data_IF_275687380024
#
_entry.id   IF_275687380024
#
_cell.length_a   1.000
_cell.length_b   1.000
_cell.length_c   1.000
_cell.angle_alpha   90.00
_cell.angle_beta   90.00
_cell.angle_gamma   90.00
#
_symmetry.space_group_name_H-M   'P 1'
#
loop_
_entity.id
_entity.type
_entity.pdbx_description
1 polymer ?
#
# COMPACT_ATOMS: atom_id res chain seq x y z
N UNK A 1 10.96 -15.35 -20.94
CA UNK A 1 9.63 -15.09 -20.02
C UNK A 1 9.91 -13.88 -20.68
N UNK A 2 8.65 -13.17 -20.93
CA UNK A 2 8.69 -11.99 -21.15
C UNK A 2 8.68 -10.72 -20.16
N UNK A 3 9.56 -9.28 -20.49
CA UNK A 3 10.06 -8.27 -19.62
C UNK A 3 9.08 -6.59 -19.92
N UNK A 4 8.67 -6.83 -19.07
CA UNK A 4 7.50 -5.48 -18.96
C UNK A 4 8.11 -3.87 -18.03
N UNK A 5 8.61 -3.27 -18.30
CA UNK A 5 9.51 -2.04 -17.85
C UNK A 5 8.11 -0.48 -17.72
N UNK A 6 7.52 -0.51 -16.64
CA UNK A 6 7.01 0.41 -16.47
C UNK A 6 7.57 1.70 -15.62
N UNK A 7 8.08 2.78 -16.50
CA UNK A 7 9.48 3.66 -15.92
C UNK A 7 8.55 4.64 -14.85
N UNK A 8 7.72 4.60 -14.37
CA UNK A 8 7.23 6.34 -13.53
C UNK A 8 8.14 7.01 -12.82
N UNK A 9 8.34 7.42 -14.25
CA UNK A 9 9.24 8.87 -14.50
C UNK A 9 8.91 10.27 -13.55
N UNK A 10 8.08 9.81 -12.67
CA UNK A 10 7.35 11.18 -12.33
C UNK A 10 7.56 10.41 -10.26
N UNK A 11 8.04 9.18 -10.43
CA UNK A 11 8.60 8.96 -8.66
C UNK A 11 10.10 9.44 -8.33
N UNK A 12 10.76 9.63 -9.55
CA UNK A 12 12.37 9.84 -9.47
C UNK A 12 11.90 12.08 -9.41
N UNK A 13 11.07 12.43 -9.27
CA UNK A 13 11.13 14.10 -9.31
C UNK A 13 11.37 14.11 -7.61
N UNK A 14 12.30 15.24 -6.90
CA UNK A 14 12.70 15.41 -5.90
C UNK A 14 10.99 15.65 -5.08
N UNK A 15 10.25 16.51 -5.97
CA UNK A 15 8.77 16.68 -5.51
C UNK A 15 7.66 15.49 -6.00
N UNK A 16 6.21 15.81 -5.77
CA UNK A 16 5.08 15.33 -6.20
C UNK A 16 5.03 16.11 -7.29
N UNK A 17 5.07 15.58 -8.37
CA UNK A 17 4.96 16.68 -9.82
C UNK A 17 3.24 17.08 -9.47
N UNK A 18 2.50 16.42 -9.24
CA UNK A 18 1.15 16.50 -8.51
C UNK A 18 1.14 17.90 -7.54
N UNK A 19 1.42 17.42 -6.82
CA UNK A 19 1.50 18.31 -5.52
C UNK A 19 1.91 19.83 -5.43
N UNK A 20 3.08 19.56 -6.70
CA UNK A 20 3.83 21.39 -7.15
C UNK A 20 2.91 21.48 -8.06
N UNK A 21 2.09 20.69 -8.60
CA UNK A 21 1.13 21.33 -9.90
C UNK A 21 -0.20 22.06 -9.43
N UNK A 22 -0.59 21.75 -7.81
CA UNK A 22 -1.21 21.98 -6.99
C UNK A 22 -1.50 23.47 -6.23
N UNK A 23 0.06 23.62 -5.30
CA UNK A 23 0.65 24.32 -4.69
C UNK A 23 1.36 25.86 -5.28
N UNK A 24 2.05 25.50 -5.92
CA UNK A 24 2.84 26.17 -6.51
C UNK A 24 2.02 27.39 -6.84
N UNK A 25 1.19 27.99 -7.11
CA UNK A 25 0.65 29.48 -7.62
C UNK A 25 0.11 29.58 -6.26
N UNK A 26 -0.03 29.27 -5.43
CA UNK A 26 -0.60 29.51 -3.88
C UNK A 26 0.73 29.88 -3.39
N UNK A 27 1.80 29.14 -3.09
CA UNK A 27 3.20 29.69 -2.59
C UNK A 27 3.14 30.67 -3.37
N UNK A 28 3.93 31.09 -4.80
CA UNK A 28 4.00 32.05 -5.23
C UNK A 28 3.46 32.89 -5.02
N UNK A 29 2.19 33.15 -4.65
CA UNK A 29 1.27 34.35 -4.34
C UNK A 29 1.66 35.13 -2.96
N UNK A 30 1.92 34.03 -1.79
CA UNK A 30 1.89 34.16 -0.69
C UNK A 30 3.32 34.40 -0.62
N UNK A 31 4.44 33.61 -1.07
CA UNK A 31 5.76 34.19 -0.68
C UNK A 31 6.54 35.70 -1.88
N UNK A 32 6.50 35.35 -2.75
CA UNK A 32 6.45 36.15 -4.13
C UNK A 32 6.05 37.22 -4.62
N UNK A 33 4.48 37.66 -3.75
CA UNK A 33 3.37 37.92 -4.76
C UNK A 33 3.16 38.31 -5.86
N UNK A 34 3.71 37.13 -6.95
CA UNK A 34 3.63 36.66 -8.24
C UNK A 34 2.69 35.77 -8.23
N UNK A 35 1.79 35.81 -9.21
CA UNK A 35 0.99 34.79 -9.90
C UNK A 35 1.66 33.96 -11.01
N UNK A 36 2.18 34.73 -12.11
CA UNK A 36 2.94 34.55 -13.54
C UNK A 36 3.84 33.45 -12.95
N UNK A 37 4.91 33.22 -12.06
CA UNK A 37 5.83 32.45 -11.83
C UNK A 37 5.69 31.25 -11.60
N UNK A 38 4.31 31.28 -10.52
CA UNK A 38 3.72 30.14 -10.13
C UNK A 38 2.82 29.44 -10.65
N UNK A 39 2.20 29.93 -12.06
CA UNK A 39 1.59 29.56 -13.26
C UNK A 39 2.76 28.75 -14.19
N UNK A 40 3.67 29.33 -14.09
CA UNK A 40 4.71 29.13 -14.83
C UNK A 40 5.12 27.54 -14.57
N UNK A 41 5.40 27.36 -12.92
CA UNK A 41 5.87 25.90 -12.38
C UNK A 41 4.67 24.94 -12.21
N UNK A 42 3.30 25.83 -12.19
CA UNK A 42 2.54 24.44 -12.31
C UNK A 42 2.51 24.06 -13.85
N UNK A 43 2.37 24.83 -14.34
CA UNK A 43 2.37 24.42 -15.92
C UNK A 43 3.33 23.42 -16.47
N UNK A 44 4.44 23.81 -16.02
CA UNK A 44 6.27 22.94 -16.26
C UNK A 44 5.57 21.03 -15.26
N UNK A 45 5.37 21.51 -14.19
CA UNK A 45 5.42 20.21 -13.49
C UNK A 45 4.30 19.42 -13.63
N UNK A 46 2.38 19.72 -14.04
CA UNK A 46 1.64 19.37 -15.11
C UNK A 46 1.87 18.76 -16.74
N UNK A 47 2.59 19.39 -17.16
CA UNK A 47 2.96 18.91 -18.28
C UNK A 47 3.96 17.78 -18.55
N UNK A 48 5.21 17.81 -17.18
CA UNK A 48 6.29 16.32 -16.99
C UNK A 48 5.06 15.58 -16.09
N UNK A 49 4.31 15.56 -15.33
CA UNK A 49 3.75 14.72 -14.87
C UNK A 49 2.34 13.89 -15.64
N UNK A 50 1.98 14.82 -17.09
CA UNK A 50 1.10 14.10 -17.93
C UNK A 50 1.82 13.61 -18.42
N UNK A 51 3.05 13.67 -19.20
CA UNK A 51 4.37 13.14 -19.48
C UNK A 51 4.64 11.94 -19.23
N UNK A 52 4.76 11.84 -17.63
CA UNK A 52 4.61 10.23 -17.34
C UNK A 52 3.76 9.60 -17.45
N UNK A 53 2.39 10.31 -16.80
CA UNK A 53 1.52 9.33 -17.06
C UNK A 53 1.13 8.65 -17.93
N UNK A 54 1.33 9.34 -19.02
CA UNK A 54 1.12 8.39 -20.75
C UNK A 54 2.17 7.42 -20.70
N UNK A 55 3.50 7.43 -20.39
CA UNK A 55 4.52 6.60 -20.81
C UNK A 55 3.81 4.98 -19.97
N UNK A 56 3.39 5.41 -18.60
CA UNK A 56 2.94 4.62 -17.58
C UNK A 56 1.67 4.33 -18.18
N UNK A 57 1.23 4.58 -18.59
CA UNK A 57 -0.33 4.18 -19.36
C UNK A 57 -0.02 3.16 -20.26
N UNK A 58 0.87 3.71 -21.30
CA UNK A 58 1.28 2.87 -22.38
C UNK A 58 2.13 1.53 -22.03
N UNK A 59 2.67 2.10 -21.18
CA UNK A 59 3.79 0.50 -20.63
C UNK A 59 2.81 -0.57 -19.87
N UNK A 60 1.40 0.30 -19.14
CA UNK A 60 0.89 -0.83 -18.34
C UNK A 60 0.06 -1.54 -19.80
N UNK A 61 -0.26 -0.84 -20.79
CA UNK A 61 -1.42 -1.70 -21.72
C UNK A 61 -0.95 -3.18 -22.15
N UNK A 62 0.65 -3.36 -21.89
CA UNK A 62 1.29 -4.56 -22.40
C UNK A 62 1.37 -5.68 -21.03
N UNK A 63 0.93 -5.27 -19.78
CA UNK A 63 0.87 -5.78 -18.70
C UNK A 63 -0.61 -7.29 -18.66
N UNK A 64 -0.16 -8.26 -18.75
CA UNK A 64 -1.16 -9.36 -18.86
C UNK A 64 -1.72 -9.00 -16.90
N UNK A 65 -2.85 -9.32 -16.84
CA UNK A 65 -3.49 -9.10 -15.42
C UNK A 65 -3.45 -10.75 -14.95
N UNK A 66 -3.25 -10.86 -13.97
CA UNK A 66 -3.52 -12.24 -13.41
C UNK A 66 -5.29 -12.81 -13.34
N UNK A 67 -5.93 -13.13 -13.60
CA UNK A 67 -6.98 -13.71 -13.74
C UNK A 67 -7.43 -14.44 -12.34
N UNK A 68 -7.71 -13.79 -11.08
CA UNK A 68 -8.19 -14.48 -10.07
C UNK A 68 -8.61 -15.62 -10.20
N UNK A 69 -10.01 -15.22 -10.49
CA UNK A 69 -11.33 -16.53 -10.61
C UNK A 69 -10.20 -17.89 -10.93
N UNK A 70 -9.40 -17.90 -12.57
CA UNK A 70 -8.85 -18.43 -13.02
C UNK A 70 -7.76 -19.76 -11.99
N UNK A 71 -6.68 -18.44 -11.44
CA UNK A 71 -5.84 -18.96 -10.66
C UNK A 71 -5.86 -19.45 -9.36
N UNK A 72 -6.71 -18.76 -8.72
CA UNK A 72 -7.27 -18.69 -7.69
C UNK A 72 -8.36 -19.59 -6.73
N UNK A 73 -9.28 -19.34 -8.09
CA UNK A 73 -10.62 -20.69 -7.63
C UNK A 73 -11.90 -19.35 -7.24
N UNK A 74 -11.26 -17.90 -6.98
CA UNK A 74 -12.13 -17.18 -6.22
C UNK A 74 -11.66 -15.69 -6.57
N UNK A 75 -13.01 -14.58 -6.85
CA UNK A 75 -12.53 -13.22 -6.94
C UNK A 75 -13.58 -12.45 -6.33
N UNK A 76 -12.86 -11.24 -6.34
CA UNK A 76 -13.68 -9.74 -5.21
C UNK A 76 -14.94 -10.41 -4.98
N UNK A 77 -16.04 -10.53 -5.98
CA UNK A 77 -17.17 -10.68 -6.28
C UNK A 77 -17.42 -11.75 -5.58
N UNK A 78 -17.21 -12.78 -5.43
CA UNK A 78 -17.79 -14.14 -5.34
C UNK A 78 -17.25 -14.54 -4.05
N UNK A 79 -16.41 -14.36 -3.32
CA UNK A 79 -15.77 -14.41 -2.06
C UNK A 79 -16.99 -15.04 -0.67
N UNK A 80 -17.48 -16.28 -0.23
CA UNK A 80 -18.18 -16.59 1.02
C UNK A 80 -17.62 -15.95 1.98
N UNK A 81 -18.01 -15.43 2.49
CA UNK A 81 -18.20 -15.06 4.31
C UNK A 81 -17.20 -15.81 4.96
N UNK A 82 -16.09 -16.05 5.60
CA UNK A 82 -15.20 -17.12 7.01
C UNK A 82 -16.38 -16.87 7.64
N UNK A 83 -16.32 -18.20 8.53
CA UNK A 83 -17.22 -18.32 9.41
C UNK A 83 -16.52 -17.81 10.28
N UNK A 84 -17.20 -17.62 11.85
CA UNK A 84 -16.32 -16.55 12.66
C UNK A 84 -15.82 -17.75 13.05
N UNK A 85 -16.06 -19.41 13.29
CA UNK A 85 -14.82 -20.37 14.00
C UNK A 85 -13.76 -20.24 13.62
N UNK A 86 -13.97 -20.41 12.28
CA UNK A 86 -12.68 -20.78 11.30
C UNK A 86 -11.74 -19.65 11.41
N UNK A 87 -12.13 -18.33 11.71
CA UNK A 87 -11.71 -16.68 11.48
C UNK A 87 -10.50 -16.79 13.19
N UNK A 88 -11.75 -17.37 14.07
CA UNK A 88 -11.14 -17.25 15.70
C UNK A 88 -10.10 -18.41 15.57
N UNK A 89 -10.00 -19.56 15.09
CA UNK A 89 -9.18 -20.76 15.00
C UNK A 89 -7.65 -19.83 13.80
N UNK A 90 -7.98 -19.00 12.79
CA UNK A 90 -6.99 -18.57 12.67
C UNK A 90 -6.10 -17.16 13.07
N UNK A 91 -6.93 -16.62 14.25
CA UNK A 91 -6.15 -15.96 14.45
C UNK A 91 -5.58 -16.95 15.56
N UNK A 92 -5.80 -17.27 16.68
CA UNK A 92 -4.68 -18.14 17.22
C UNK A 92 -3.70 -18.95 16.72
N UNK A 93 -3.44 -19.25 15.43
CA UNK A 93 -3.03 -19.83 14.64
C UNK A 93 -1.82 -18.94 14.26
N UNK A 94 -2.13 -17.74 13.73
CA UNK A 94 -1.17 -16.44 13.06
C UNK A 94 -0.82 -15.65 14.49
N UNK A 95 -1.47 -15.47 15.74
CA UNK A 95 -0.79 -15.02 17.09
C UNK A 95 0.17 -16.44 17.59
N UNK A 96 0.19 -17.25 17.18
CA UNK A 96 1.04 -18.55 17.75
C UNK A 96 2.67 -18.05 17.06
N UNK A 97 2.21 -18.11 15.67
CA UNK A 97 3.47 -17.75 14.49
C UNK A 97 4.03 -16.70 14.80
N UNK A 98 3.67 -15.30 14.71
CA UNK A 98 3.90 -14.18 14.68
C UNK A 98 4.45 -13.97 16.18
N UNK A 99 3.70 -14.80 17.29
CA UNK A 99 4.96 -14.85 18.77
C UNK A 99 6.47 -15.49 18.54
N UNK A 100 6.27 -16.33 17.71
CA UNK A 100 7.67 -17.45 17.56
C UNK A 100 8.78 -16.85 16.56
N UNK A 101 8.17 -16.21 15.66
CA UNK A 101 9.07 -16.45 14.64
C UNK A 101 9.10 -14.35 14.68
N UNK A 102 9.01 -13.78 15.85
CA UNK A 102 9.05 -12.03 16.07
C UNK A 102 10.40 -11.97 15.83
N UNK A 103 10.59 -10.74 15.30
CA UNK A 103 11.99 -10.45 15.09
C UNK A 103 12.01 -9.05 14.95
N UNK A 104 12.64 -8.43 15.76
CA UNK A 104 12.73 -6.34 15.74
C UNK A 104 13.76 -6.21 14.61
N UNK A 105 14.57 -6.94 13.59
CA UNK A 105 15.13 -6.64 12.29
C UNK A 105 14.36 -5.40 11.73
N UNK A 106 15.28 -4.29 11.14
CA UNK A 106 14.87 -2.96 10.37
C UNK A 106 15.47 -3.23 9.17
N UNK A 107 15.29 -2.93 8.16
CA UNK A 107 15.42 -3.31 7.06
C UNK A 107 15.33 -1.75 6.53
N UNK A 108 16.36 -0.86 6.20
CA UNK A 108 16.20 0.11 5.67
C UNK A 108 14.88 0.75 4.48
N UNK A 109 14.19 1.68 4.59
CA UNK A 109 13.04 1.57 3.43
C UNK A 109 13.83 1.44 1.82
N UNK A 110 14.70 2.14 1.39
CA UNK A 110 14.89 1.98 0.22
C UNK A 110 15.61 0.27 -0.25
N UNK A 111 15.97 -0.19 0.86
CA UNK A 111 16.89 -1.83 0.47
C UNK A 111 15.24 -2.70 0.71
N UNK A 112 14.14 -2.21 1.45
CA UNK A 112 13.20 -2.79 1.90
C UNK A 112 12.08 -2.64 0.19
N UNK A 113 12.35 -1.66 -0.38
CA UNK A 113 11.43 -1.28 -1.33
C UNK A 113 11.98 -2.30 -2.51
N UNK A 114 13.13 -2.09 -2.38
CA UNK A 114 13.66 -3.09 -3.92
C UNK A 114 13.84 -4.36 -3.47
N UNK A 115 13.54 -5.38 -2.30
CA UNK A 115 13.18 -6.72 -2.07
C UNK A 115 11.76 -7.22 -2.08
N UNK A 116 10.54 -6.20 -1.81
CA UNK A 116 9.61 -6.49 -2.13
C UNK A 116 9.28 -6.58 -3.20
N UNK A 117 9.76 -5.29 -4.15
CA UNK A 117 9.62 -5.40 -5.32
C UNK A 117 9.85 -6.69 -6.24
N UNK A 118 10.91 -7.55 -5.97
CA UNK A 118 11.91 -8.12 -6.79
C UNK A 118 10.40 -9.62 -6.36
N UNK A 119 10.57 -10.39 -5.33
CA UNK A 119 9.85 -10.88 -4.69
C UNK A 119 7.95 -10.54 -4.92
N UNK A 120 7.78 -9.44 -5.19
CA UNK A 120 5.88 -8.92 -5.84
C UNK A 120 6.53 -9.57 -7.87
N UNK A 121 7.33 -8.98 -8.16
CA UNK A 121 7.66 -9.19 -9.74
C UNK A 121 7.88 -10.64 -10.19
N UNK A 122 8.28 -11.60 -9.09
CA UNK A 122 8.27 -12.80 -9.32
C UNK A 122 7.14 -13.76 -8.69
N UNK A 123 6.20 -13.39 -7.75
CA UNK A 123 4.97 -13.49 -8.00
C UNK A 123 3.95 -13.67 -9.19
N UNK A 124 4.20 -12.21 -9.79
CA UNK A 124 3.22 -11.65 -11.00
C UNK A 124 4.06 -12.53 -12.34
N UNK A 125 5.36 -12.78 -11.92
CA UNK A 125 6.14 -13.56 -13.58
C UNK A 125 5.68 -15.30 -13.11
N UNK A 126 5.61 -15.62 -12.16
CA UNK A 126 5.37 -16.77 -11.82
C UNK A 126 3.83 -17.14 -12.14
N UNK A 127 3.12 -16.43 -12.53
CA UNK A 127 1.20 -16.86 -13.03
C UNK A 127 1.52 -16.30 -13.93
N UNK A 128 1.67 -15.47 -14.32
CA UNK A 128 1.61 -14.57 -15.49
C UNK A 128 2.80 -15.07 -17.31
N UNK A 129 4.20 -15.23 -16.65
CA UNK A 129 5.02 -15.46 -17.64
C UNK A 129 5.97 -13.94 -17.71
N UNK A 130 5.14 -13.01 -17.03
CA UNK A 130 6.03 -11.76 -17.35
C UNK A 130 6.42 -11.32 -16.21
N UNK A 131 7.61 -10.79 -16.35
CA UNK A 131 8.29 -10.08 -15.20
C UNK A 131 7.69 -8.34 -15.67
N UNK A 132 6.47 -7.87 -14.50
CA UNK A 132 7.05 -6.37 -14.58
C UNK A 132 7.68 -5.64 -13.52
N UNK A 133 8.66 -5.21 -14.11
CA UNK A 133 9.44 -4.14 -13.49
C UNK A 133 8.91 -2.60 -13.04
N UNK A 134 9.19 -1.84 -12.27
CA UNK A 134 8.57 -0.68 -11.82
C UNK A 134 9.62 0.14 -11.25
N UNK A 135 9.34 1.27 -11.14
CA UNK A 135 10.32 2.23 -10.04
C UNK A 135 10.25 1.36 -8.51
N UNK A 136 11.39 1.96 -7.73
CA UNK A 136 11.17 1.11 -6.46
C UNK A 136 11.34 2.37 -5.28
N UNK A 137 11.53 3.86 -5.87
CA UNK A 137 11.00 5.02 -5.42
C UNK A 137 9.99 5.08 -4.65
N UNK A 138 10.72 5.56 -2.94
CA UNK A 138 8.89 5.61 -2.51
C UNK A 138 9.68 7.26 -1.81
N UNK A 139 8.46 8.14 -1.95
CA UNK A 139 8.08 9.25 -1.24
C UNK A 139 8.54 9.15 0.79
N UNK A 140 8.82 10.12 1.10
CA UNK A 140 8.65 10.29 2.63
C UNK A 140 7.78 11.06 3.05
N UNK A 141 6.91 12.18 2.08
CA UNK A 141 6.46 13.53 2.29
C UNK A 141 6.03 13.44 0.88
N UNK A 142 4.43 13.87 1.20
CA UNK A 142 3.18 14.06 0.60
C UNK A 142 2.02 15.15 0.95
N UNK A 143 1.90 15.69 0.27
CA UNK A 143 0.46 16.17 0.64
C UNK A 143 -0.72 16.28 0.73
N UNK A 144 -0.82 14.65 0.02
CA UNK A 144 -1.65 13.80 0.70
C UNK A 144 -2.07 13.33 1.89
N UNK A 145 -0.81 13.22 2.67
CA UNK A 145 -1.02 13.05 4.48
C UNK A 145 -1.53 14.32 4.92
N UNK A 146 -1.99 15.38 4.75
CA UNK A 146 -2.50 16.72 5.04
C UNK A 146 -4.22 15.84 4.97
N UNK A 147 -4.51 15.43 3.27
CA UNK A 147 -6.04 14.92 3.36
C UNK A 147 -6.65 14.02 3.87
N UNK A 148 -5.52 12.76 3.85
CA UNK A 148 -5.88 11.45 4.44
C UNK A 148 -5.00 11.41 5.25
N UNK A 149 -4.71 11.85 6.33
CA UNK A 149 -4.40 11.67 7.90
C UNK A 149 -4.41 10.18 8.36
N UNK A 150 -5.25 9.57 7.93
CA UNK A 150 -5.22 7.85 8.24
C UNK A 150 -4.75 6.93 6.95
N UNK A 151 -3.93 7.08 6.13
CA UNK A 151 -3.61 6.35 5.05
C UNK A 151 -2.30 6.30 5.62
N UNK A 152 -1.54 4.95 5.93
CA UNK A 152 -0.39 4.53 5.93
C UNK A 152 0.57 4.53 4.71
N UNK A 153 -0.18 3.77 3.35
CA UNK A 153 0.97 4.79 2.17
C UNK A 153 0.02 5.06 1.37
N UNK A 154 0.15 5.55 0.32
CA UNK A 154 -0.81 6.21 -1.04
C UNK A 154 0.33 5.86 -2.33
N UNK A 155 -0.56 5.06 -3.20
CA UNK A 155 -0.12 5.16 -4.29
C UNK A 155 -0.87 5.68 -5.48
N UNK A 156 -0.36 7.51 -6.32
CA UNK A 156 -0.89 8.34 -6.84
C UNK A 156 -1.12 6.86 -8.13
N UNK A 157 -2.64 6.50 -8.46
CA UNK A 157 -3.27 5.56 -9.58
C UNK A 157 -2.72 6.06 -10.78
N UNK A 158 -2.27 7.38 -11.49
CA UNK A 158 -2.32 7.43 -12.08
C UNK A 158 -1.07 7.42 -12.86
N UNK A 159 0.31 8.17 -11.61
CA UNK A 159 1.65 7.76 -12.17
C UNK A 159 2.23 6.64 -11.35
N UNK A 160 1.71 6.18 -10.68
CA UNK A 160 2.39 4.88 -9.85
C UNK A 160 3.05 5.79 -8.68
N UNK A 161 3.01 6.64 -8.43
CA UNK A 161 4.26 7.48 -7.73
C UNK A 161 3.69 7.27 -6.12
N UNK A 162 4.64 6.54 -5.05
CA UNK A 162 4.26 5.94 -4.06
C UNK A 162 4.58 6.98 -3.05
N UNK A 163 4.39 7.30 -1.73
CA UNK A 163 4.68 7.56 -0.42
C UNK A 163 4.28 7.01 0.67
N UNK A 164 4.84 6.69 1.68
CA UNK A 164 4.76 6.21 2.94
C UNK A 164 4.72 6.99 4.12
N UNK A 165 3.98 7.59 4.68
CA UNK A 165 3.55 8.19 5.31
C UNK A 165 4.22 9.08 6.78
N UNK A 166 4.31 7.23 7.28
CA UNK A 166 4.77 6.96 8.64
C UNK A 166 5.43 5.90 8.33
N UNK A 167 5.99 5.33 9.78
CA UNK A 167 6.88 4.18 10.78
C UNK A 167 5.83 3.52 10.97
N UNK A 168 5.09 2.52 9.89
CA UNK A 168 4.38 1.33 10.80
C UNK A 168 4.81 0.20 11.00
N UNK A 169 6.28 -0.03 11.64
CA UNK A 169 6.67 -1.13 12.37
C UNK A 169 6.77 -2.04 11.19
N UNK A 170 6.13 -3.27 12.08
CA UNK A 170 6.32 -4.65 11.52
C UNK A 170 5.46 -4.58 9.82
N UNK A 171 4.67 -3.66 10.13
CA UNK A 171 3.75 -3.66 8.24
C UNK A 171 4.21 -3.32 7.39
N UNK A 172 5.39 -1.99 7.59
CA UNK A 172 6.05 -1.51 6.63
C UNK A 172 6.30 -2.11 5.31
N UNK A 173 6.59 -3.28 5.45
CA UNK A 173 6.96 -4.28 4.01
C UNK A 173 5.90 -4.66 3.70
N UNK A 174 4.31 -4.28 4.10
CA UNK A 174 3.08 -5.00 3.58
C UNK A 174 2.81 -3.70 3.19
N UNK A 175 2.80 -2.80 3.28
CA UNK A 175 2.06 -1.44 2.98
C UNK A 175 2.67 -0.67 2.21
N UNK A 176 4.43 -1.20 1.57
CA UNK A 176 5.38 -0.76 0.71
C UNK A 176 4.28 -2.02 -0.36
N UNK A 177 4.84 -3.15 -0.11
CA UNK A 177 4.23 -4.08 -1.29
C UNK A 177 3.00 -3.94 -1.92
N UNK A 178 1.94 -3.60 -1.03
CA UNK A 178 0.67 -3.41 -1.42
C UNK A 178 0.22 -1.85 -2.30
N UNK A 179 1.41 -0.91 -2.35
CA UNK A 179 1.65 0.23 -3.31
C UNK A 179 1.93 -0.39 -4.41
N UNK A 180 2.70 -1.08 -4.08
CA UNK A 180 3.70 -1.53 -5.68
C UNK A 180 2.94 -2.12 -6.44
N UNK A 181 1.97 -3.13 -5.57
CA UNK A 181 0.87 -3.81 -6.28
C UNK A 181 -0.10 -2.76 -7.67
N UNK A 182 -0.74 -1.59 -6.53
CA UNK A 182 -1.08 -0.69 -6.85
C UNK A 182 -0.61 -0.31 -8.40
N UNK A 183 0.83 0.49 -8.14
CA UNK A 183 1.54 0.52 -9.35
C UNK A 183 1.87 -0.19 -10.57
N UNK A 184 2.07 -1.37 -10.58
CA UNK A 184 1.61 -2.56 -10.95
C UNK A 184 0.54 -2.06 -12.36
N UNK A 185 -0.36 -1.89 -11.61
CA UNK A 185 -1.58 -1.55 -12.55
C UNK A 185 -2.32 -3.05 -12.13
N UNK A 186 -2.73 -3.00 -10.50
CA UNK A 186 -3.68 -3.94 -9.87
C UNK A 186 -4.65 -3.55 -8.72
N UNK A 187 -5.68 -2.80 -9.95
CA UNK A 187 -6.45 -1.32 -8.86
C UNK A 187 -7.16 -2.12 -8.04
N UNK A 188 -7.48 -3.37 -7.81
CA UNK A 188 -8.96 -3.71 -6.86
C UNK A 188 -8.11 -4.06 -5.06
N UNK A 189 -8.55 -3.83 -4.03
CA UNK A 189 -7.90 -3.85 -3.03
C UNK A 189 -7.65 -4.87 -2.63
N UNK A 190 -8.45 -5.71 -2.95
CA UNK A 190 -8.34 -7.18 -2.31
C UNK A 190 -7.34 -7.99 -2.93
N UNK A 191 -7.13 -7.07 -4.66
CA UNK A 191 -6.44 -8.04 -5.36
C UNK A 191 -4.78 -7.82 -4.68
N UNK A 192 -4.40 -6.18 -4.34
CA UNK A 192 -3.15 -5.61 -4.25
C UNK A 192 -3.12 -6.57 -2.31
N UNK A 193 -4.23 -6.82 -1.68
CA UNK A 193 -4.02 -7.59 -0.29
C UNK A 193 -3.21 -9.03 -0.49
N UNK A 194 -3.67 -9.74 -1.57
CA UNK A 194 -3.98 -11.03 -1.93
C UNK A 194 -2.27 -11.00 -2.83
N UNK A 195 -1.83 -10.55 -3.83
CA UNK A 195 -0.96 -10.09 -4.21
C UNK A 195 0.34 -9.88 -3.31
N UNK A 196 0.69 -8.83 -2.15
CA UNK A 196 1.20 -8.45 -0.93
C UNK A 196 1.14 -9.57 -0.21
N UNK A 197 0.21 -10.34 0.51
CA UNK A 197 0.38 -11.68 1.15
C UNK A 197 1.00 -12.79 0.71
N UNK A 198 1.14 -13.07 -0.60
CA UNK A 198 1.95 -13.97 -1.63
C UNK A 198 3.33 -13.61 -1.65
N UNK A 199 3.37 -12.37 -1.95
CA UNK A 199 4.66 -11.80 -2.37
C UNK A 199 5.51 -11.99 -1.21
N UNK A 200 5.15 -11.51 0.24
CA UNK A 200 5.95 -11.35 0.97
C UNK A 200 5.87 -12.96 2.38
N UNK A 201 4.73 -13.28 2.14
CA UNK A 201 4.60 -14.71 2.89
C UNK A 201 5.42 -15.97 2.19
N UNK A 202 5.63 -15.76 0.95
CA UNK A 202 6.11 -16.53 0.05
C UNK A 202 7.92 -16.44 -0.49
N UNK A 203 8.54 -15.15 0.56
CA UNK A 203 9.77 -14.52 0.35
C UNK A 203 10.99 -15.35 0.85
N UNK A 204 10.15 -16.17 2.07
CA UNK A 204 11.63 -17.14 2.97
C UNK A 204 12.44 -16.23 3.95
N UNK A 205 12.24 -14.31 3.42
CA UNK A 205 13.06 -13.46 4.76
C UNK A 205 12.16 -13.35 6.09
N UNK A 206 12.40 -13.80 6.80
CA UNK A 206 11.72 -13.62 8.25
C UNK A 206 10.99 -12.08 8.77
N UNK A 207 11.90 -10.93 8.06
CA UNK A 207 10.92 -9.74 8.33
C UNK A 207 9.71 -9.65 7.20
N UNK A 208 9.56 -10.14 5.99
CA UNK A 208 8.82 -9.88 4.97
C UNK A 208 7.80 -10.79 5.58
N UNK A 209 8.18 -11.97 5.89
CA UNK A 209 7.16 -13.32 6.29
C UNK A 209 6.43 -12.88 7.48
N UNK A 210 6.92 -12.10 8.30
CA UNK A 210 6.26 -11.39 9.45
C UNK A 210 5.72 -10.21 9.32
N UNK A 211 5.37 -9.42 8.16
CA UNK A 211 5.08 -8.51 7.94
C UNK A 211 3.78 -8.86 7.22
N UNK A 212 3.57 -10.18 6.49
CA UNK A 212 2.52 -10.36 5.73
C UNK A 212 1.32 -11.55 6.88
N UNK A 213 2.23 -12.03 7.83
CA UNK A 213 1.62 -12.94 9.19
C UNK A 213 0.44 -11.39 9.91
N UNK A 214 1.21 -10.55 9.83
CA UNK A 214 1.25 -9.10 11.15
C UNK A 214 -0.27 -8.21 10.45
N UNK A 215 -0.20 -8.54 9.60
CA UNK A 215 -1.04 -8.16 8.75
C UNK A 215 -2.49 -8.63 8.29
N UNK A 216 -2.12 -9.94 8.20
CA UNK A 216 -3.52 -11.20 8.03
C UNK A 216 -4.48 -10.83 9.24
N UNK A 217 -3.16 -11.34 10.57
CA UNK A 217 -4.11 -10.89 11.56
C UNK A 217 -4.93 -9.76 12.06
N UNK A 218 -4.38 -8.26 11.85
CA UNK A 218 -4.78 -7.22 11.92
C UNK A 218 -6.05 -7.12 11.30
N UNK A 219 -6.18 -7.70 9.77
CA UNK A 219 -7.16 -7.71 9.01
C UNK A 219 -8.38 -8.85 10.16
N UNK A 220 -8.08 -10.10 10.41
CA UNK A 220 -8.90 -10.92 11.29
C UNK A 220 -9.45 -10.29 11.67
N UNK A 221 -8.48 -9.68 13.04
CA UNK A 221 -9.03 -9.34 14.18
C UNK A 221 -9.61 -7.47 14.19
N UNK A 222 -9.56 -7.18 13.22
CA UNK A 222 -10.98 -6.20 12.48
C UNK A 222 -12.28 -6.27 12.28
N UNK A 223 -12.15 -7.60 10.91
CA UNK A 223 -13.77 -8.23 10.32
C UNK A 223 -14.40 -8.91 11.74
N UNK A 224 -13.40 -9.74 12.95
CA UNK A 224 -14.49 -9.92 14.04
C UNK A 224 -15.16 -8.96 15.19
N UNK A 225 -14.50 -7.84 15.29
CA UNK A 225 -15.01 -6.56 15.75
C UNK A 225 -15.94 -5.69 15.11
N UNK A 226 -16.11 -6.10 13.65
CA UNK A 226 -16.33 -4.55 12.59
C UNK A 226 -15.46 -3.00 12.55
N UNK A 227 -15.73 -2.05 12.86
CA UNK A 227 -15.87 -0.56 12.86
C UNK A 227 -15.64 -0.18 13.79
N UNK A 228 -15.81 -1.11 15.16
CA UNK A 228 -15.16 -0.36 16.00
C UNK A 228 -13.91 -0.22 16.81
N UNK A 229 -13.43 0.89 16.98
CA UNK A 229 -11.55 0.97 16.82
C UNK A 229 -11.57 0.29 18.85
N UNK A 230 -12.59 0.31 19.88
CA UNK A 230 -11.99 0.10 20.85
C UNK A 230 -12.23 -1.43 20.96
N UNK A 231 -13.12 -2.12 20.33
CA UNK A 231 -13.61 -3.56 20.20
C UNK A 231 -11.97 -4.10 19.85
N UNK A 232 -11.85 -3.52 18.67
CA UNK A 232 -10.65 -3.71 18.54
C UNK A 232 -9.36 -3.73 18.93
N UNK A 233 -9.37 -2.77 19.90
CA UNK A 233 -8.13 -2.96 20.83
C UNK A 233 -8.32 -3.39 21.64
N UNK A 234 -9.33 -4.05 22.39
CA UNK A 234 -9.56 -4.41 23.43
C UNK A 234 -9.14 -6.20 23.06
N UNK A 235 -9.67 -6.34 21.82
CA UNK A 235 -8.99 -7.82 21.35
C UNK A 235 -7.66 -8.22 20.62
N UNK A 236 -7.24 -7.08 20.12
CA UNK A 236 -5.82 -7.54 20.10
C UNK A 236 -5.38 -7.58 21.89
N UNK A 237 -5.64 -6.53 22.53
CA UNK A 237 -4.72 -6.81 23.67
C UNK A 237 -5.33 -8.41 24.49
N UNK A 238 -6.14 -8.89 24.42
CA UNK A 238 -6.61 -10.14 24.65
C UNK A 238 -6.22 -11.52 23.76
N UNK A 239 -5.26 -11.00 22.58
CA UNK A 239 -5.16 -11.85 21.43
C UNK A 239 -3.86 -13.02 22.34
N UNK A 240 -3.44 -12.71 23.19
CA UNK A 240 -2.19 -13.41 23.37
C UNK A 240 -0.83 -13.18 22.62
N UNK A 241 -0.78 -11.84 22.50
CA UNK A 241 0.61 -10.94 21.44
C UNK A 241 1.29 -10.95 22.45
N UNK A 242 2.61 -11.19 21.98
CA UNK A 242 4.02 -10.72 22.97
C UNK A 242 4.10 -8.93 22.59
N UNK A 243 4.53 -8.34 23.88
CA UNK A 243 4.47 -7.11 24.18
C UNK A 243 4.95 -6.01 22.77
N UNK A 244 6.30 -6.37 22.38
CA UNK A 244 6.15 -5.83 21.10
C UNK A 244 5.54 -5.72 19.85
N UNK A 245 4.70 -6.55 19.37
CA UNK A 245 3.63 -6.70 18.41
C UNK A 245 2.48 -6.57 18.92
N UNK A 246 1.95 -6.45 19.84
CA UNK A 246 0.82 -6.05 20.65
C UNK A 246 1.22 -4.68 20.10
N UNK A 247 1.73 -3.83 20.88
CA UNK A 247 1.72 -2.41 20.80
C UNK A 247 2.05 -1.98 19.21
N UNK A 248 2.74 -2.11 18.96
CA UNK A 248 2.37 -2.43 17.22
C UNK A 248 1.03 -2.54 16.40
N UNK A 249 0.22 -3.40 16.94
CA UNK A 249 -1.05 -3.37 15.97
C UNK A 249 -1.79 -2.69 16.73
N UNK A 250 -2.07 -2.29 18.41
CA UNK A 250 -2.63 -1.32 18.72
C UNK A 250 -2.44 0.39 18.58
N UNK A 251 -1.23 0.44 17.79
CA UNK A 251 -0.63 1.68 17.58
C UNK A 251 -0.85 1.99 16.24
N UNK A 252 -1.03 1.11 15.15
CA UNK A 252 -1.46 0.97 13.96
C UNK A 252 -3.03 1.86 13.92
N UNK A 253 -3.76 2.02 14.62
CA UNK A 253 -5.53 2.21 14.66
C UNK A 253 -5.51 3.20 15.38
N UNK A 254 -4.66 3.78 15.97
CA UNK A 254 -4.25 5.16 17.64
C UNK A 254 -4.96 6.22 16.73
N UNK A 255 -5.90 6.48 15.53
CA UNK A 255 -6.72 7.68 15.52
C UNK A 255 -8.07 7.46 14.82
N UNK A 256 -8.78 7.98 16.14
CA UNK A 256 -10.39 7.93 15.72
C UNK A 256 -10.78 8.39 14.52
N UNK A 257 -11.25 8.06 13.41
CA UNK A 257 -11.75 8.68 11.98
C UNK A 257 -12.43 9.73 12.49
N UNK A 258 -11.86 10.91 12.33
CA UNK A 258 -12.78 12.28 12.28
C UNK A 258 -13.59 12.39 11.17
N UNK A 259 -15.02 12.34 11.55
CA UNK A 259 -16.10 12.54 10.06
C UNK A 259 -15.74 12.74 8.55
N UNK A 260 -15.08 13.59 8.92
CA UNK A 260 -14.36 14.09 7.08
C UNK A 260 -13.28 12.79 6.51
N UNK A 261 -12.66 12.07 7.40
CA UNK A 261 -12.26 10.85 6.99
C UNK A 261 -12.58 10.09 6.87
N UNK A 262 -13.70 9.79 7.21
CA UNK A 262 -14.83 8.82 6.68
C UNK A 262 -15.65 8.59 6.04
N UNK A 263 -16.02 10.04 5.11
CA UNK A 263 -16.46 10.16 3.78
C UNK A 263 -15.73 10.07 3.02
N UNK A 264 -14.29 10.79 2.97
CA UNK A 264 -12.87 10.37 2.23
C UNK A 264 -13.09 8.78 2.07
N UNK A 265 -12.63 8.25 3.09
CA UNK A 265 -13.29 6.35 2.89
C UNK A 265 -13.44 5.88 2.61
N UNK A 266 -15.10 6.44 2.66
CA UNK A 266 -15.91 5.72 2.08
C UNK A 266 -15.83 5.82 0.32
N UNK A 267 -15.33 7.09 -0.38
CA UNK A 267 -15.39 7.55 -1.73
C UNK A 267 -14.10 6.91 -1.88
N UNK A 268 -12.87 6.28 -1.17
CA UNK A 268 -11.58 5.71 -1.38
C UNK A 268 -11.98 4.17 -2.06
N UNK A 269 -13.33 3.59 -0.69
CA UNK A 269 -13.58 2.15 -1.04
C UNK A 269 -14.70 2.26 -2.49
N UNK A 270 -15.15 2.69 -2.66
CA UNK A 270 -15.91 2.83 -3.86
C UNK A 270 -15.55 3.09 -5.16
N UNK A 271 -13.81 3.34 -4.87
CA UNK A 271 -12.84 3.66 -6.22
C UNK A 271 -12.35 2.26 -6.68
N UNK A 272 -11.84 1.67 -5.33
CA UNK A 272 -11.28 0.28 -5.27
C UNK A 272 -11.81 -1.00 -5.26
N UNK A 273 -12.89 -1.15 -5.24
CA UNK A 273 -14.07 -2.42 -4.90
C UNK A 273 -14.17 -2.43 -6.83
#
# INVERSE_FOLDING_TARGET
>A
MEEIRIPNSATYSPVSLLELGLAAPLVSRLLLRSTPVGLALQTAALALYAGSVVDDWLARSGVRRIDFRTVFGADVRRLPTMPVADREAEVRVLVERLNAMYTPERIPRPELARRVDVHLTEVIAGVTGQRVRTSTEIRGVSLMSVVFPFALGTADILSGDVAILRDTGIFEPHVIVHEFVHRKGYWKELHAQVLAYLALAGSGDPVLVQAALAERLARQLTTLEGDDPAAVRARVRAAGLIEPVERQLVSLRGRTPDPISGAVSDAMKQLYD
#
